data_IF_968562936088
#
_entry.id   IF_968562936088
#
_cell.length_a   1.000
_cell.length_b   1.000
_cell.length_c   1.000
_cell.angle_alpha   90.00
_cell.angle_beta   90.00
_cell.angle_gamma   90.00
#
_symmetry.space_group_name_H-M   'P 1'
#
loop_
_entity.id
_entity.type
_entity.pdbx_description
1 polymer ?
#
# COMPACT_ATOMS: atom_id res chain seq x y z
N UNK A 1 -8.98 19.32 -17.72
CA UNK A 1 -9.41 18.04 -17.44
C UNK A 1 -10.13 17.77 -17.59
N UNK A 2 -10.16 16.37 -18.38
CA UNK A 2 -12.00 15.93 -18.91
C UNK A 2 -12.36 15.68 -17.35
N UNK A 3 -14.30 15.89 -17.45
CA UNK A 3 -14.51 16.11 -16.10
C UNK A 3 -14.55 14.28 -15.43
N UNK A 4 -14.99 13.52 -16.57
CA UNK A 4 -14.84 11.99 -15.85
C UNK A 4 -13.52 11.91 -15.45
N UNK A 5 -12.70 12.14 -15.39
CA UNK A 5 -11.57 11.87 -14.60
C UNK A 5 -11.57 12.19 -13.04
N UNK A 6 -11.26 13.71 -12.78
CA UNK A 6 -12.13 14.72 -12.10
C UNK A 6 -13.59 13.91 -10.69
N UNK A 7 -14.68 13.17 -11.40
CA UNK A 7 -15.14 12.61 -10.70
C UNK A 7 -14.95 11.39 -10.29
N UNK A 8 -14.04 10.37 -11.31
CA UNK A 8 -13.48 8.98 -10.40
C UNK A 8 -13.02 9.23 -9.52
N UNK A 9 -11.58 10.16 -9.68
CA UNK A 9 -10.86 10.28 -8.45
C UNK A 9 -11.46 10.44 -7.16
N UNK A 10 -12.56 11.14 -7.09
CA UNK A 10 -13.34 11.92 -5.98
C UNK A 10 -14.31 10.99 -5.62
N UNK A 11 -15.15 10.12 -6.22
CA UNK A 11 -15.49 8.63 -5.90
C UNK A 11 -14.67 7.94 -5.61
N UNK A 12 -13.19 7.36 -5.98
CA UNK A 12 -11.95 6.58 -5.67
C UNK A 12 -11.79 6.97 -3.77
N UNK A 13 -11.71 8.31 -4.06
CA UNK A 13 -11.30 9.17 -2.36
C UNK A 13 -12.09 8.74 -1.38
N UNK A 14 -13.72 8.76 -2.09
CA UNK A 14 -14.66 8.89 -0.80
C UNK A 14 -14.66 7.22 -0.72
N UNK A 15 -14.72 6.43 -1.59
CA UNK A 15 -14.54 5.15 -1.78
C UNK A 15 -13.94 4.64 -0.64
N UNK A 16 -12.41 5.13 -0.53
CA UNK A 16 -11.03 4.84 -0.27
C UNK A 16 -11.30 4.92 1.37
N UNK A 17 -11.93 6.40 1.59
CA UNK A 17 -12.37 6.84 3.62
C UNK A 17 -13.40 6.55 4.05
N UNK A 18 -14.42 5.86 3.04
CA UNK A 18 -15.37 4.90 3.44
C UNK A 18 -14.97 3.60 4.58
N UNK A 19 -14.19 2.90 3.39
CA UNK A 19 -13.73 1.50 3.32
C UNK A 19 -12.76 1.64 5.21
N UNK A 20 -11.57 2.93 4.94
CA UNK A 20 -11.41 3.08 6.37
C UNK A 20 -11.80 3.21 7.48
N UNK A 21 -12.43 4.23 7.12
CA UNK A 21 -14.10 4.51 8.64
C UNK A 21 -14.92 2.92 8.97
N UNK A 22 -15.26 2.41 7.94
CA UNK A 22 -16.24 0.97 8.36
C UNK A 22 -15.37 -0.33 8.75
N UNK A 23 -13.79 0.08 8.52
CA UNK A 23 -12.98 -1.26 9.27
C UNK A 23 -13.18 -2.73 9.02
N UNK A 24 -11.82 -3.16 9.77
CA UNK A 24 -12.60 -4.64 10.30
C UNK A 24 -12.68 -5.54 8.77
N UNK A 25 -13.79 -6.28 9.23
CA UNK A 25 -13.98 -7.25 7.57
C UNK A 25 -14.57 -6.53 6.84
N UNK A 26 -15.17 -5.16 6.47
CA UNK A 26 -15.40 -4.46 5.40
C UNK A 26 -13.90 -4.00 4.71
N UNK A 27 -13.14 -3.08 5.42
CA UNK A 27 -11.80 -3.28 5.09
C UNK A 27 -11.22 -3.95 4.90
N UNK A 28 -11.30 -5.34 5.57
CA UNK A 28 -10.08 -6.64 4.67
C UNK A 28 -11.00 -7.13 3.13
N UNK A 29 -12.23 -7.27 3.27
CA UNK A 29 -12.89 -7.51 1.84
C UNK A 29 -12.28 -6.32 1.09
N UNK A 30 -12.33 -4.67 0.89
CA UNK A 30 -12.26 -4.41 0.52
C UNK A 30 -10.55 -4.03 -0.16
N UNK A 31 -9.58 -4.04 0.57
CA UNK A 31 -8.15 -4.31 0.36
C UNK A 31 -7.91 -5.85 -0.47
N UNK A 32 -9.07 -6.72 0.05
CA UNK A 32 -8.84 -8.12 -0.45
C UNK A 32 -9.16 -8.33 -2.27
N UNK A 33 -10.00 -7.46 -2.52
CA UNK A 33 -10.51 -7.07 -3.91
C UNK A 33 -9.30 -6.23 -4.58
N UNK A 34 -9.08 -5.62 -4.05
CA UNK A 34 -7.31 -4.24 -4.43
C UNK A 34 -6.35 -5.54 -4.55
N UNK A 35 -6.07 -6.14 -3.79
CA UNK A 35 -4.93 -6.83 -3.73
C UNK A 35 -4.71 -7.82 -4.45
N UNK A 36 -6.06 -8.74 -4.81
CA UNK A 36 -6.38 -9.67 -6.01
C UNK A 36 -6.32 -8.91 -7.35
N UNK A 37 -7.12 -7.86 -7.53
CA UNK A 37 -6.51 -6.92 -9.15
C UNK A 37 -5.24 -6.63 -9.20
N UNK A 38 -4.63 -5.96 -8.48
CA UNK A 38 -3.38 -5.77 -8.69
C UNK A 38 -1.84 -6.59 -8.46
N UNK A 39 -2.36 -7.93 -8.10
CA UNK A 39 -1.72 -9.01 -8.03
C UNK A 39 -1.67 -9.93 -9.43
N UNK A 40 -2.98 -9.52 -9.91
CA UNK A 40 -3.58 -10.10 -11.18
C UNK A 40 -2.74 -9.17 -12.12
N UNK A 41 -2.55 -7.66 -12.43
CA UNK A 41 -1.58 -6.89 -13.36
C UNK A 41 -0.13 -7.53 -13.32
N UNK A 42 0.17 -7.41 -11.90
CA UNK A 42 1.55 -8.42 -11.52
C UNK A 42 1.65 -9.13 -12.34
N UNK A 43 0.82 -10.17 -12.71
CA UNK A 43 0.88 -11.57 -12.88
C UNK A 43 0.74 -11.79 -14.57
N UNK A 44 0.18 -10.64 -15.12
CA UNK A 44 -0.17 -10.38 -16.68
C UNK A 44 1.24 -9.34 -16.88
N UNK A 45 2.24 -8.81 -16.40
CA UNK A 45 3.13 -8.38 -16.34
C UNK A 45 4.45 -9.87 -16.80
N UNK A 46 4.59 -10.61 -15.54
CA UNK A 46 4.75 -11.65 -15.67
C UNK A 46 4.85 -12.76 -16.62
N UNK A 47 3.77 -13.02 -16.74
CA UNK A 47 3.38 -13.64 -18.27
C UNK A 47 3.55 -13.09 -19.67
N UNK A 48 3.53 -11.69 -19.60
CA UNK A 48 4.25 -11.39 -21.00
C UNK A 48 5.58 -11.38 -21.09
N UNK A 49 6.52 -11.76 -20.68
CA UNK A 49 7.85 -12.04 -19.85
C UNK A 49 8.38 -13.95 -20.77
N UNK A 50 6.96 -14.29 -20.81
CA UNK A 50 6.70 -15.59 -20.86
C UNK A 50 7.32 -16.87 -19.86
N UNK A 51 7.27 -15.84 -18.87
CA UNK A 51 7.36 -16.71 -17.50
C UNK A 51 6.15 -17.08 -16.48
N UNK A 52 5.95 -18.19 -16.34
CA UNK A 52 4.69 -19.08 -15.50
C UNK A 52 4.96 -19.37 -14.21
N UNK A 53 4.46 -18.18 -13.42
CA UNK A 53 4.14 -18.26 -12.00
C UNK A 53 3.17 -19.33 -11.88
N UNK A 54 3.28 -19.62 -10.56
CA UNK A 54 2.13 -20.18 -9.76
C UNK A 54 1.15 -19.45 -9.37
N UNK A 55 0.97 -18.52 -10.53
CA UNK A 55 -0.51 -17.55 -10.11
C UNK A 55 -1.27 -18.13 -9.18
N UNK A 56 -2.22 -19.30 -9.49
CA UNK A 56 -3.58 -19.41 -9.11
C UNK A 56 -2.67 -19.42 -7.53
N UNK A 57 -2.29 -20.53 -7.25
CA UNK A 57 -1.72 -20.62 -5.80
C UNK A 57 -1.37 -19.55 -5.22
N UNK A 58 -0.77 -19.03 -5.44
CA UNK A 58 -0.21 -17.34 -4.70
C UNK A 58 -1.60 -16.51 -5.20
N UNK A 59 -2.45 -16.38 -5.45
CA UNK A 59 -4.08 -15.85 -4.86
C UNK A 59 -4.50 -16.61 -3.80
N UNK A 60 -4.59 -17.37 -4.11
CA UNK A 60 -5.41 -18.50 -2.64
C UNK A 60 -4.42 -17.64 -1.52
N UNK A 61 -3.13 -18.72 -1.61
CA UNK A 61 -2.18 -17.92 -0.51
C UNK A 61 -2.61 -16.37 -0.10
N UNK A 62 -2.50 -15.65 -0.54
CA UNK A 62 -2.17 -13.99 -0.49
C UNK A 62 -3.63 -13.73 0.24
N UNK A 63 -4.81 -14.31 -0.65
CA UNK A 63 -6.37 -14.23 0.28
C UNK A 63 -6.33 -14.61 1.89
N UNK A 64 -5.71 -15.65 1.88
CA UNK A 64 -5.57 -16.81 3.01
C UNK A 64 -5.05 -15.36 4.04
N UNK A 65 -3.26 -15.20 3.40
CA UNK A 65 -2.93 -14.57 4.30
C UNK A 65 -3.68 -12.70 4.64
N UNK A 66 -4.53 -12.14 3.98
CA UNK A 66 -5.36 -11.02 4.49
C UNK A 66 -6.40 -11.33 5.48
N UNK A 67 -7.03 -12.60 5.32
CA UNK A 67 -8.04 -13.41 6.33
C UNK A 67 -7.08 -13.44 7.74
N UNK A 68 -6.18 -13.76 8.03
CA UNK A 68 -5.66 -14.53 8.87
C UNK A 68 -4.54 -12.78 9.48
N UNK A 69 -4.72 -11.87 9.11
CA UNK A 69 -4.15 -10.45 9.31
C UNK A 69 -5.15 -9.82 9.90
N UNK A 70 -6.32 -10.56 9.98
CA UNK A 70 -7.69 -9.81 10.30
C UNK A 70 -8.06 -10.73 11.76
N UNK A 71 -7.79 -11.89 11.52
CA UNK A 71 -8.21 -12.89 12.81
C UNK A 71 -6.95 -13.02 13.86
N UNK A 72 -5.74 -12.86 13.73
CA UNK A 72 -4.60 -12.69 14.32
C UNK A 72 -3.30 -12.53 13.86
N UNK A 73 -2.60 -11.49 14.31
CA UNK A 73 -1.59 -11.01 13.75
C UNK A 73 -0.19 -12.27 13.89
N UNK A 74 -0.18 -12.84 14.81
CA UNK A 74 0.48 -14.17 14.58
C UNK A 74 0.50 -14.96 13.73
N UNK A 75 -0.28 -15.62 13.55
CA UNK A 75 -1.05 -16.02 12.04
C UNK A 75 -0.08 -16.25 10.68
N UNK A 76 0.00 -14.89 10.65
CA UNK A 76 0.14 -14.71 9.19
C UNK A 76 1.28 -14.83 9.27
N UNK A 77 2.44 -14.53 10.06
CA UNK A 77 4.13 -15.09 10.21
C UNK A 77 4.31 -16.52 9.79
N UNK A 78 3.08 -17.74 10.29
CA UNK A 78 3.56 -18.67 9.71
C UNK A 78 2.90 -19.10 8.23
N UNK A 79 1.69 -18.34 8.01
CA UNK A 79 1.17 -18.15 6.34
C UNK A 79 2.13 -17.76 5.57
N UNK A 80 3.51 -16.80 5.70
CA UNK A 80 4.16 -16.50 4.66
C UNK A 80 5.26 -17.46 4.33
N UNK A 81 6.16 -18.73 5.24
CA UNK A 81 6.21 -19.58 4.77
C UNK A 81 6.19 -20.69 4.89
N UNK A 82 5.04 -21.00 4.99
CA UNK A 82 4.30 -22.49 4.55
C UNK A 82 3.69 -21.63 3.44
N UNK A 83 3.32 -20.76 2.99
CA UNK A 83 2.51 -20.13 1.31
C UNK A 83 3.43 -20.62 0.32
N UNK A 84 5.22 -19.85 1.08
CA UNK A 84 6.04 -19.91 0.06
C UNK A 84 6.52 -21.35 0.12
N UNK A 85 6.44 -22.22 0.36
CA UNK A 85 7.18 -23.65 0.73
C UNK A 85 5.89 -24.44 -0.02
N UNK A 86 5.02 -24.08 0.32
CA UNK A 86 3.68 -24.96 -0.56
C UNK A 86 3.51 -24.41 -2.24
N UNK A 87 3.87 -23.17 -2.35
CA UNK A 87 4.12 -22.87 -4.02
C UNK A 87 5.56 -23.31 -4.58
N UNK A 88 6.42 -23.60 -3.79
CA UNK A 88 7.70 -24.00 -4.38
C UNK A 88 7.60 -25.86 -4.73
N UNK A 89 6.97 -26.32 -3.90
CA UNK A 89 6.22 -27.57 -3.70
C UNK A 89 5.36 -27.42 -4.82
N UNK A 90 4.42 -27.00 -5.04
CA UNK A 90 3.32 -27.24 -6.21
C UNK A 90 4.37 -27.10 -7.48
N UNK A 91 4.99 -26.23 -8.03
CA UNK A 91 5.94 -26.04 -9.21
C UNK A 91 6.63 -27.46 -9.38
N UNK A 92 6.90 -27.78 -8.70
CA UNK A 92 7.77 -29.20 -9.12
C UNK A 92 6.78 -30.48 -9.57
N UNK A 93 5.49 -30.24 -9.33
CA UNK A 93 4.61 -31.13 -9.96
C UNK A 93 3.78 -30.48 -11.31
N UNK A 94 4.58 -29.42 -11.71
CA UNK A 94 3.91 -28.75 -13.09
C UNK A 94 4.33 -29.28 -14.17
N UNK A 95 4.05 -29.89 -15.41
CA UNK A 95 4.18 -30.69 -16.62
C UNK A 95 5.16 -30.03 -17.47
N UNK A 96 5.48 -28.96 -16.90
CA UNK A 96 6.83 -27.92 -17.64
C UNK A 96 7.84 -27.76 -16.38
N UNK A 97 8.81 -28.42 -16.61
CA UNK A 97 10.18 -27.75 -15.72
C UNK A 97 9.70 -26.23 -15.36
N UNK A 98 9.47 -26.28 -13.73
CA UNK A 98 9.82 -24.92 -13.19
C UNK A 98 11.11 -24.10 -13.39
N UNK A 99 11.36 -22.73 -13.93
CA UNK A 99 12.43 -22.25 -14.09
C UNK A 99 12.68 -21.27 -12.62
N UNK A 100 13.59 -20.91 -12.36
CA UNK A 100 13.95 -19.96 -11.71
C UNK A 100 13.39 -18.75 -11.57
N UNK A 101 13.13 -18.41 -12.55
CA UNK A 101 12.23 -17.21 -12.83
C UNK A 101 10.65 -17.48 -12.15
N UNK A 102 10.25 -18.35 -12.49
CA UNK A 102 9.03 -18.49 -12.18
C UNK A 102 8.59 -19.17 -11.08
N UNK A 103 9.62 -19.49 -10.15
CA UNK A 103 9.69 -19.29 -8.40
C UNK A 103 9.51 -17.99 -7.77
N UNK A 104 10.70 -17.43 -8.96
CA UNK A 104 11.47 -15.65 -8.11
C UNK A 104 9.97 -14.85 -8.35
N UNK A 105 9.00 -14.88 -9.14
CA UNK A 105 7.88 -14.34 -9.73
C UNK A 105 7.17 -14.82 -8.82
N UNK A 106 6.57 -16.13 -8.41
CA UNK A 106 5.42 -16.59 -7.72
C UNK A 106 6.05 -16.12 -6.15
N UNK A 107 7.15 -16.23 -5.37
CA UNK A 107 7.65 -15.31 -4.58
C UNK A 107 7.38 -14.31 -4.34
N UNK A 108 7.40 -13.51 -5.55
CA UNK A 108 7.66 -12.05 -5.33
C UNK A 108 5.90 -11.74 -5.32
N UNK A 109 5.38 -12.42 -6.34
CA UNK A 109 4.19 -11.94 -6.13
C UNK A 109 3.38 -12.13 -4.80
N UNK A 110 3.74 -13.33 -3.91
CA UNK A 110 2.97 -13.41 -2.22
C UNK A 110 3.75 -12.34 -1.56
N UNK A 111 4.67 -12.00 -1.58
CA UNK A 111 5.50 -11.08 -0.79
C UNK A 111 5.07 -9.63 -0.91
N UNK A 112 5.21 -9.36 -2.14
CA UNK A 112 4.99 -8.03 -2.87
C UNK A 112 3.63 -7.57 -2.77
N UNK A 113 2.80 -8.80 -3.22
CA UNK A 113 1.24 -8.31 -3.70
C UNK A 113 0.02 -8.92 -2.14
N UNK A 114 1.13 -9.90 -1.94
CA UNK A 114 0.48 -10.59 -0.50
C UNK A 114 0.73 -9.51 0.80
N UNK A 115 1.72 -10.23 1.22
CA UNK A 115 2.55 -10.35 2.26
C UNK A 115 2.25 -8.38 2.92
N UNK A 116 3.17 -7.81 2.07
CA UNK A 116 3.41 -6.18 2.56
C UNK A 116 2.00 -5.72 2.39
N UNK A 117 0.94 -5.61 1.60
CA UNK A 117 -0.22 -5.52 1.82
C UNK A 117 -1.07 -5.62 2.93
N UNK A 118 -0.79 -6.71 4.03
CA UNK A 118 -1.38 -7.09 4.64
C UNK A 118 -1.02 -6.46 6.16
N UNK A 119 -0.21 -5.98 5.78
CA UNK A 119 0.13 -4.70 6.97
C UNK A 119 -0.99 -3.35 7.33
N UNK A 120 -2.08 -3.18 6.28
CA UNK A 120 -2.73 -2.54 5.98
C UNK A 120 -4.07 -2.89 7.08
N UNK A 121 -4.64 -4.15 6.64
CA UNK A 121 -5.10 -4.91 7.66
C UNK A 121 -4.75 -5.06 9.25
N UNK A 122 -3.25 -5.02 9.14
CA UNK A 122 -2.64 -5.45 10.64
C UNK A 122 -2.64 -3.63 11.49
N UNK A 123 -2.68 -2.75 10.88
CA UNK A 123 -2.40 -1.64 11.41
C UNK A 123 -4.02 -0.96 11.53
N UNK A 124 -4.96 -1.11 10.33
CA UNK A 124 -6.59 -0.62 10.92
C UNK A 124 -7.08 -1.62 11.89
N UNK A 125 -6.92 -3.02 11.94
CA UNK A 125 -7.31 -3.59 13.76
C UNK A 125 -6.18 -4.04 14.57
N UNK A 126 -5.57 -2.70 14.91
CA UNK A 126 -4.43 -2.81 15.60
C UNK A 126 -5.37 -2.88 17.33
N UNK A 127 -6.31 -2.23 16.96
CA UNK A 127 -7.37 -2.29 18.64
C UNK A 127 -8.70 -2.97 18.31
N UNK A 128 -9.03 -4.38 18.99
CA UNK A 128 -9.93 -4.78 18.87
C UNK A 128 -11.60 -4.34 19.02
N UNK A 129 -11.53 -3.06 18.43
CA UNK A 129 -12.77 -2.42 18.73
C UNK A 129 -13.19 -2.87 17.23
N UNK A 130 -14.58 -2.98 17.02
CA UNK A 130 -14.94 -3.71 15.89
C UNK A 130 -15.57 -3.09 14.43
N UNK A 131 -15.79 -3.57 13.63
CA UNK A 131 -15.85 -2.87 12.42
C UNK A 131 -17.31 -2.18 12.36
N UNK A 132 -17.66 -0.64 11.88
CA UNK A 132 -18.95 -0.58 12.09
C UNK A 132 -19.62 -1.24 10.73
N UNK A 133 -20.48 -1.49 11.05
CA UNK A 133 -21.47 -1.45 11.89
C UNK A 133 -22.04 -2.19 12.77
N UNK A 134 -20.87 -3.09 12.72
CA UNK A 134 -21.43 -4.46 13.76
C UNK A 134 -20.33 -4.18 14.95
N UNK A 135 -20.60 -3.39 16.02
CA UNK A 135 -19.80 -3.69 17.02
C UNK A 135 -18.45 -2.29 17.07
N UNK A 136 -18.29 -1.31 15.85
CA UNK A 136 -17.15 -0.65 16.14
C UNK A 136 -17.70 0.89 16.73
N UNK A 137 -16.48 1.85 16.65
CA UNK A 137 -16.50 2.91 17.42
C UNK A 137 -17.23 4.21 16.21
N UNK A 138 -18.66 4.19 16.59
CA UNK A 138 -19.49 5.42 16.42
C UNK A 138 -18.57 6.80 17.18
N UNK A 139 -18.40 7.66 16.23
CA UNK A 139 -17.99 9.08 16.83
C UNK A 139 -18.75 9.92 17.35
N UNK A 140 -19.35 9.77 18.39
CA UNK A 140 -19.85 10.87 19.48
C UNK A 140 -19.84 12.39 19.13
N UNK A 141 -20.98 13.07 18.74
CA UNK A 141 -20.21 14.39 18.57
C UNK A 141 -20.36 15.15 20.13
N UNK A 142 -19.29 16.15 19.94
CA UNK A 142 -18.17 16.41 19.31
C UNK A 142 -17.18 15.53 18.87
N UNK A 143 -16.37 15.15 17.77
CA UNK A 143 -15.64 14.06 17.51
C UNK A 143 -14.63 14.82 17.95
N UNK A 144 -14.11 14.11 19.24
CA UNK A 144 -12.33 14.02 19.82
C UNK A 144 -11.43 13.07 19.13
N UNK A 145 -10.57 14.00 18.29
CA UNK A 145 -9.82 13.01 17.18
C UNK A 145 -8.53 12.26 18.49
N UNK A 146 -8.38 12.93 19.50
CA UNK A 146 -7.53 11.69 20.36
C UNK A 146 -8.51 10.64 21.35
N UNK A 147 -9.87 10.44 21.22
CA UNK A 147 -10.43 9.45 22.09
C UNK A 147 -10.45 8.29 19.94
N UNK A 148 -10.33 8.47 19.00
CA UNK A 148 -10.31 7.85 17.83
C UNK A 148 -9.49 6.54 17.95
N UNK A 149 -9.51 5.40 17.17
CA UNK A 149 -8.64 4.17 17.73
C UNK A 149 -7.43 4.88 16.86
N UNK A 150 -6.32 4.03 17.46
CA UNK A 150 -5.25 4.63 16.63
C UNK A 150 -4.50 3.78 15.57
N UNK A 151 -5.37 2.57 15.27
CA UNK A 151 -5.41 2.11 14.00
C UNK A 151 -6.13 2.75 13.00
N UNK A 152 -7.14 3.30 13.49
CA UNK A 152 -8.05 4.19 12.38
C UNK A 152 -7.31 5.32 12.03
N UNK A 153 -6.78 6.20 13.05
CA UNK A 153 -6.19 7.38 12.72
C UNK A 153 -4.73 7.58 12.33
N UNK A 154 -3.74 6.87 12.85
CA UNK A 154 -2.77 6.23 11.76
C UNK A 154 -3.17 5.87 10.25
N UNK A 155 -3.55 5.03 9.76
CA UNK A 155 -3.84 4.87 8.71
C UNK A 155 -4.59 5.82 7.73
N UNK A 156 -5.51 7.22 8.54
CA UNK A 156 -5.83 7.90 7.79
C UNK A 156 -4.48 8.95 7.76
N UNK A 157 -3.62 9.28 8.56
CA UNK A 157 -2.56 9.93 8.52
C UNK A 157 -1.46 9.36 7.34
N UNK A 158 -1.46 7.97 7.71
CA UNK A 158 -0.44 7.68 6.23
C UNK A 158 -0.72 7.51 5.08
N UNK A 159 -2.04 7.78 4.69
CA UNK A 159 -2.87 7.68 3.30
C UNK A 159 -2.85 9.44 3.06
N UNK A 160 -2.36 10.06 4.00
CA UNK A 160 -2.67 11.81 3.61
C UNK A 160 -1.47 12.14 3.77
N UNK A 161 -0.27 11.49 3.86
CA UNK A 161 1.21 11.37 3.84
C UNK A 161 1.11 11.42 2.30
N UNK A 162 0.83 10.11 2.48
CA UNK A 162 1.08 9.09 0.69
C UNK A 162 0.60 10.47 -0.81
N UNK A 163 -0.82 10.58 -0.26
CA UNK A 163 -1.65 11.53 -1.04
C UNK A 163 -0.92 13.12 -0.95
N UNK A 164 -0.32 13.57 -0.21
CA UNK A 164 0.62 14.94 -0.12
C UNK A 164 2.09 14.65 -0.90
N UNK A 165 2.48 13.66 -0.55
CA UNK A 165 3.90 13.65 -1.28
C UNK A 165 3.60 12.94 -3.11
N UNK A 166 2.32 12.42 -3.43
CA UNK A 166 2.05 12.52 -4.87
C UNK A 166 1.87 14.31 -5.41
N UNK A 167 0.67 14.63 -4.46
CA UNK A 167 0.46 16.41 -5.10
C UNK A 167 1.39 16.63 -4.63
N UNK A 168 2.53 16.64 -4.06
CA UNK A 168 3.29 17.50 -3.95
C UNK A 168 4.30 17.50 -5.32
N UNK A 169 4.69 16.48 -5.40
CA UNK A 169 5.52 15.74 -6.34
C UNK A 169 5.39 16.37 -7.65
N UNK A 170 4.16 16.24 -8.16
CA UNK A 170 3.04 16.51 -9.34
C UNK A 170 3.08 17.90 -9.53
N UNK A 171 2.60 19.01 -8.60
CA UNK A 171 3.07 19.91 -8.16
C UNK A 171 4.53 20.73 -8.51
N UNK A 172 5.19 20.42 -7.84
CA UNK A 172 6.55 21.17 -8.05
C UNK A 172 7.28 20.29 -9.24
N UNK A 173 7.25 19.30 -9.45
CA UNK A 173 7.60 18.46 -10.80
C UNK A 173 7.14 19.08 -12.04
N UNK A 174 6.14 19.57 -12.19
CA UNK A 174 5.27 20.44 -13.36
C UNK A 174 5.53 21.93 -13.39
N UNK A 175 5.72 22.42 -11.96
CA UNK A 175 5.92 23.95 -12.08
C UNK A 175 7.74 23.92 -12.29
N UNK A 176 8.55 23.62 -11.62
CA UNK A 176 9.94 23.77 -11.35
C UNK A 176 10.96 21.96 -11.69
N UNK A 177 10.10 21.47 -12.45
CA UNK A 177 10.99 20.03 -12.77
C UNK A 177 12.02 20.19 -14.01
N UNK A 178 13.45 20.09 -13.65
CA UNK A 178 14.36 20.56 -14.40
C UNK A 178 15.13 19.06 -14.71
N UNK A 179 15.37 18.46 -13.52
CA UNK A 179 16.13 17.19 -13.63
C UNK A 179 15.44 16.08 -13.44
N UNK A 180 15.62 14.46 -14.51
CA UNK A 180 14.75 13.60 -14.43
C UNK A 180 15.62 12.84 -13.27
N UNK A 181 14.60 12.15 -12.54
CA UNK A 181 15.18 11.38 -11.27
C UNK A 181 15.49 9.83 -11.44
N UNK A 182 15.22 9.27 -12.99
CA UNK A 182 15.18 7.75 -13.51
C UNK A 182 15.11 7.96 -14.77
N UNK A 183 16.25 6.81 -15.30
CA UNK A 183 15.98 6.50 -16.88
C UNK A 183 14.26 5.98 -16.75
N UNK A 184 14.30 4.93 -15.71
CA UNK A 184 13.06 4.26 -15.59
C UNK A 184 12.04 5.11 -16.01
N UNK A 185 11.47 6.15 -15.43
CA UNK A 185 10.67 7.03 -14.88
C UNK A 185 11.15 8.46 -14.94
N UNK A 186 11.39 9.04 -16.48
CA UNK A 186 11.76 10.04 -16.99
C UNK A 186 11.07 11.35 -16.77
N UNK A 187 9.54 11.17 -16.49
CA UNK A 187 8.77 12.01 -16.20
C UNK A 187 8.34 12.64 -14.79
N UNK A 188 9.10 11.51 -13.74
CA UNK A 188 9.57 12.44 -12.07
C UNK A 188 10.77 13.15 -11.83
N UNK A 189 10.77 14.00 -11.73
CA UNK A 189 11.94 14.61 -11.74
C UNK A 189 12.51 15.07 -9.97
N UNK A 190 14.24 15.37 -9.82
CA UNK A 190 14.49 15.19 -8.56
C UNK A 190 13.77 16.14 -7.77
N UNK A 191 13.06 17.91 -8.22
CA UNK A 191 12.40 18.49 -7.47
C UNK A 191 11.11 18.02 -6.98
N UNK A 192 10.56 17.50 -8.18
CA UNK A 192 9.20 16.82 -7.62
C UNK A 192 9.24 15.70 -6.11
N UNK A 193 10.23 14.79 -6.38
CA UNK A 193 10.84 14.35 -5.11
C UNK A 193 10.99 14.96 -4.24
N UNK A 194 11.64 15.77 -3.82
CA UNK A 194 12.26 16.82 -2.90
C UNK A 194 11.23 17.12 -2.46
N UNK A 195 10.19 18.06 -3.06
CA UNK A 195 8.58 18.94 -2.90
C UNK A 195 8.03 17.94 -2.40
N UNK A 196 7.59 16.78 -2.75
CA UNK A 196 6.89 15.34 -2.38
C UNK A 196 7.61 15.27 -0.81
N UNK A 197 8.23 14.98 -0.31
CA UNK A 197 8.82 15.12 0.48
C UNK A 197 8.75 15.27 1.31
N UNK A 198 9.26 16.76 1.34
CA UNK A 198 8.57 17.78 2.23
C UNK A 198 6.98 17.75 2.40
N UNK A 199 6.16 17.69 1.40
CA UNK A 199 4.95 17.36 2.13
C UNK A 199 4.58 16.52 2.61
N UNK A 200 5.10 15.36 2.67
CA UNK A 200 4.75 14.32 3.55
C UNK A 200 5.14 14.58 5.01
N UNK A 201 6.32 14.83 4.77
CA UNK A 201 7.00 15.60 6.18
C UNK A 201 5.80 16.35 7.00
N UNK A 202 5.68 17.85 6.69
CA UNK A 202 4.32 18.61 7.11
C UNK A 202 3.45 18.20 7.57
N UNK A 203 2.99 17.30 6.64
CA UNK A 203 1.39 16.22 6.83
C UNK A 203 1.39 15.51 8.16
N UNK A 204 2.68 14.62 8.27
CA UNK A 204 3.09 14.09 9.37
C UNK A 204 3.40 14.22 10.60
N UNK A 205 4.16 15.51 10.49
CA UNK A 205 4.14 16.61 11.88
C UNK A 205 2.82 17.27 12.36
N UNK A 206 1.87 17.76 11.02
CA UNK A 206 0.58 18.12 11.40
C UNK A 206 -0.12 16.94 12.09
N UNK A 207 -0.25 15.89 11.37
CA UNK A 207 -0.82 14.53 12.17
C UNK A 207 -0.62 14.12 13.61
N UNK A 208 0.58 14.20 13.64
CA UNK A 208 1.39 13.68 14.69
C UNK A 208 0.79 14.76 15.90
N UNK A 209 0.63 16.30 15.89
CA UNK A 209 0.56 17.48 16.41
C UNK A 209 -1.21 17.18 17.00
N UNK A 210 -1.81 17.06 16.13
CA UNK A 210 -3.38 16.62 16.23
C UNK A 210 -3.92 15.71 16.89
N UNK A 211 -2.91 14.37 16.59
CA UNK A 211 -3.19 12.64 17.72
C UNK A 211 -2.51 13.41 18.63
N UNK A 212 -1.20 14.63 19.14
CA UNK A 212 -0.62 14.12 20.84
C UNK A 212 0.41 13.42 20.93
N UNK A 213 0.93 13.00 19.86
CA UNK A 213 2.16 12.40 19.85
C UNK A 213 3.25 12.82 20.34
N UNK A 214 4.05 11.96 21.40
CA UNK A 214 5.25 11.95 21.88
C UNK A 214 6.33 12.67 20.82
N UNK A 215 6.94 13.97 21.29
CA UNK A 215 8.27 14.56 20.39
C UNK A 215 7.39 14.39 19.26
N UNK A 216 6.11 15.32 18.73
CA UNK A 216 5.34 15.23 17.72
C UNK A 216 6.24 15.35 16.26
N UNK A 217 6.85 16.42 16.88
CA UNK A 217 7.62 17.37 15.41
C UNK A 217 8.92 15.90 14.39
N UNK A 218 9.38 15.30 15.65
CA UNK A 218 10.18 14.43 15.54
C UNK A 218 9.93 13.51 15.02
N UNK A 219 8.52 12.94 16.00
CA UNK A 219 7.88 11.82 15.67
C UNK A 219 7.12 12.02 14.53
N UNK A 220 6.38 12.58 14.06
CA UNK A 220 5.53 13.22 13.09
C UNK A 220 6.50 13.36 11.31
N UNK A 221 7.62 14.06 11.70
CA UNK A 221 8.41 14.67 10.57
C UNK A 221 9.14 13.26 9.98
N UNK A 222 9.34 12.10 11.05
CA UNK A 222 10.36 10.96 11.38
C UNK A 222 8.97 10.35 10.01
N UNK A 223 8.61 10.05 10.51
CA UNK A 223 6.91 9.05 9.88
C UNK A 223 6.53 9.64 8.54
N UNK A 224 6.84 11.18 8.14
CA UNK A 224 6.41 11.18 6.96
C UNK A 224 7.59 11.24 6.33
N UNK A 225 8.63 11.18 6.20
CA UNK A 225 9.74 11.19 5.69
C UNK A 225 9.82 9.75 5.23
N UNK A 226 9.83 8.78 6.09
CA UNK A 226 9.83 7.53 5.59
C UNK A 226 8.99 6.99 4.70
N UNK A 227 7.27 7.30 4.72
CA UNK A 227 6.26 7.36 4.23
C UNK A 227 7.00 8.30 2.47
N UNK A 228 7.02 9.22 2.33
CA UNK A 228 7.86 10.30 1.64
C UNK A 228 8.67 9.09 0.66
N UNK A 229 9.82 8.26 1.25
CA UNK A 229 10.58 7.94 0.74
C UNK A 229 10.18 6.27 0.14
N UNK A 230 9.17 5.70 0.93
CA UNK A 230 9.00 4.71 0.69
C UNK A 230 7.34 4.63 -1.00
N UNK A 231 6.56 5.69 -0.27
CA UNK A 231 5.98 6.03 -1.48
C UNK A 231 6.61 6.08 -2.60
N UNK A 232 7.58 6.82 -2.98
CA UNK A 232 8.82 6.70 -4.03
C UNK A 232 9.19 5.29 -4.91
N UNK A 233 9.77 4.75 -3.78
CA UNK A 233 10.57 3.46 -3.92
C UNK A 233 9.02 2.46 -4.45
N UNK A 234 8.09 2.23 -4.12
CA UNK A 234 6.88 1.43 -4.57
C UNK A 234 6.30 1.96 -6.24
N UNK A 235 6.19 3.56 -6.46
CA UNK A 235 6.20 3.42 -7.96
C UNK A 235 7.55 3.59 -8.44
N UNK A 236 8.27 3.92 -7.90
CA UNK A 236 9.78 3.39 -9.02
C UNK A 236 9.84 2.06 -9.36
N UNK A 237 9.70 1.22 -8.28
CA UNK A 237 9.72 -0.35 -8.31
C UNK A 237 8.51 -0.78 -9.50
N UNK A 238 7.21 -0.34 -9.38
CA UNK A 238 6.26 -0.30 -10.56
C UNK A 238 6.20 -0.18 -11.65
N UNK A 239 6.66 0.87 -12.04
CA UNK A 239 7.59 1.03 -13.19
C UNK A 239 8.85 0.74 -13.81
N UNK A 240 9.75 0.00 -12.80
CA UNK A 240 10.86 -1.08 -13.15
C UNK A 240 10.12 -2.24 -13.77
N UNK A 241 9.32 -3.11 -13.45
CA UNK A 241 8.35 -4.01 -13.87
C UNK A 241 7.75 -3.50 -14.93
N UNK A 242 6.84 -2.66 -15.17
CA UNK A 242 5.93 -2.39 -16.65
C UNK A 242 7.45 -2.27 -17.63
N UNK A 243 8.68 -1.48 -17.29
CA UNK A 243 9.68 -1.18 -18.11
C UNK A 243 10.11 -2.49 -18.74
N UNK A 244 10.28 -3.40 -17.69
CA UNK A 244 11.12 -4.67 -18.02
C UNK A 244 10.41 -5.76 -18.54
N UNK A 245 8.97 -5.35 -18.38
CA UNK A 245 7.76 -6.04 -19.33
C UNK A 245 7.58 -5.71 -20.58
N UNK A 246 8.04 -4.47 -20.97
CA UNK A 246 7.90 -3.85 -22.38
C UNK A 246 6.32 -3.19 -22.47
N UNK A 247 5.94 -2.86 -21.70
CA UNK A 247 4.16 -2.50 -21.31
C UNK A 247 4.44 -0.63 -20.63
N UNK A 248 3.34 -0.11 -20.52
CA UNK A 248 3.51 1.14 -20.21
C UNK A 248 2.71 1.54 -19.01
N UNK A 249 1.57 0.77 -18.93
CA UNK A 249 0.82 0.82 -18.08
C UNK A 249 0.24 -0.71 -17.23
N UNK A 250 0.46 -0.93 -16.21
CA UNK A 250 -0.20 -2.41 -15.67
C UNK A 250 -0.87 -3.04 -15.75
N UNK A 251 -2.40 -2.33 -16.79
CA UNK A 251 -3.86 -2.64 -16.65
C UNK A 251 -4.58 -1.79 -17.50
N UNK A 252 -5.80 -2.07 -17.64
CA UNK A 252 -6.82 -1.46 -18.13
C UNK A 252 -7.94 -1.35 -17.77
N UNK A 253 -8.02 -2.10 -16.45
CA UNK A 253 -9.18 -2.17 -15.50
C UNK A 253 -10.22 -0.82 -15.10
N UNK A 254 -9.53 0.02 -15.30
CA UNK A 254 -9.94 1.35 -14.34
C UNK A 254 -9.67 2.65 -16.16
N UNK A 255 -11.20 2.49 -16.75
CA UNK A 255 -11.35 2.96 -17.84
C UNK A 255 -10.44 4.68 -17.88
N UNK A 256 -9.49 5.06 -18.44
CA UNK A 256 -8.52 6.27 -18.32
C UNK A 256 -7.46 6.39 -17.44
N UNK A 257 -7.45 5.76 -16.70
CA UNK A 257 -6.48 6.22 -15.27
C UNK A 257 -5.48 4.85 -14.97
N UNK A 258 -5.33 3.86 -15.98
CA UNK A 258 -4.29 2.51 -16.12
C UNK A 258 -5.01 1.78 -14.77
N UNK A 259 -4.26 0.29 -14.59
CA UNK A 259 -4.23 -0.45 -13.97
C UNK A 259 -4.69 0.09 -12.46
N UNK A 260 -5.32 -1.30 -11.23
CA UNK A 260 -4.96 -1.13 -10.01
C UNK A 260 -3.82 -1.00 -9.23
N UNK A 261 -2.77 -1.69 -10.38
CA UNK A 261 -1.10 -1.63 -9.10
C UNK A 261 -0.63 -0.30 -9.86
N UNK A 262 -1.05 0.72 -10.87
CA UNK A 262 -0.16 2.12 -10.82
C UNK A 262 -1.50 2.69 -9.72
N UNK A 263 -2.15 2.43 -8.91
CA UNK A 263 -2.67 3.49 -7.98
C UNK A 263 -2.39 3.20 -6.42
N UNK A 264 -1.92 2.01 -5.88
CA UNK A 264 -1.46 1.41 -5.34
C UNK A 264 0.09 0.72 -4.87
N UNK A 265 0.84 1.26 -5.73
CA UNK A 265 2.07 1.14 -6.07
C UNK A 265 2.81 1.72 -4.88
N UNK A 266 2.69 2.95 -4.30
CA UNK A 266 2.93 3.78 -3.52
C UNK A 266 2.33 2.98 -1.97
N UNK A 267 1.30 2.52 -1.83
CA UNK A 267 0.91 1.88 -1.01
C UNK A 267 1.58 0.54 -0.38
N UNK A 268 1.96 0.04 -1.26
CA UNK A 268 2.72 -1.83 -0.73
C UNK A 268 3.72 -1.36 0.19
N UNK A 269 4.77 -0.64 -0.04
CA UNK A 269 6.37 -0.69 0.66
C UNK A 269 5.96 0.42 1.69
N UNK A 270 5.21 0.73 1.58
CA UNK A 270 4.78 2.01 3.09
C UNK A 270 3.59 1.19 4.48
N UNK A 271 2.80 -0.04 4.22
CA UNK A 271 2.31 -0.61 4.79
C UNK A 271 3.03 -0.71 6.05
N UNK A 272 4.03 -1.88 6.17
CA UNK A 272 4.82 -2.39 7.33
C UNK A 272 5.30 -1.41 7.78
N UNK A 273 5.95 -0.31 7.18
CA UNK A 273 6.67 0.60 7.77
C UNK A 273 6.18 1.73 8.53
N UNK A 274 4.50 1.85 8.27
CA UNK A 274 3.82 3.02 9.44
C UNK A 274 3.54 1.75 10.38
N UNK A 275 3.36 0.42 9.96
CA UNK A 275 2.97 -0.74 11.24
C UNK A 275 4.06 -0.49 12.12
N UNK A 276 5.37 -1.05 11.53
CA UNK A 276 6.47 -0.93 12.56
C UNK A 276 6.45 0.29 13.25
N UNK A 277 6.71 1.73 12.46
CA UNK A 277 6.66 2.70 13.37
C UNK A 277 5.75 3.21 14.37
N UNK A 278 4.45 2.74 14.20
CA UNK A 278 3.53 3.10 15.43
C UNK A 278 3.54 1.44 16.47
N UNK A 279 3.73 0.67 15.66
CA UNK A 279 3.56 -0.48 17.12
C UNK A 279 4.86 -0.42 17.73
N UNK A 280 6.41 -0.19 17.21
CA UNK A 280 7.64 0.04 17.97
C UNK A 280 8.14 0.83 17.96
N UNK A 281 8.44 1.85 17.41
CA UNK A 281 8.95 3.13 17.36
C UNK A 281 8.62 4.08 18.60
N UNK A 282 6.87 4.13 18.11
CA UNK A 282 5.97 5.46 18.61
C UNK A 282 6.03 4.99 20.38
N UNK A 283 5.82 3.88 20.24
CA UNK A 283 5.75 3.53 22.39
C UNK A 283 7.54 3.61 22.41
N UNK A 284 7.99 3.94 22.09
CA UNK A 284 9.47 3.63 22.32
C UNK A 284 9.73 4.83 22.62
N UNK A 285 9.14 5.96 22.11
CA UNK A 285 9.47 7.30 22.16
C UNK A 285 8.56 7.81 23.56
N UNK A 286 7.50 7.28 23.99
CA UNK A 286 6.72 7.35 24.97
C UNK A 286 7.22 7.06 26.39
N UNK A 287 8.23 6.50 26.38
CA UNK A 287 9.14 5.72 27.70
C UNK A 287 10.07 6.43 27.92
#
# INVERSE_FOLDING_TARGET
MPLTRTISAIIALLFAFLIVVLGGWYFTLAFGVIVFLGQREIFDLVHAKGILPAAKTTFVVSQLLLVFAHISPTLVNAVLPLGGTFICFYLLFQPKFATIADVAASILGLFYGGYLPSYWIRLRDLEASGSLPLGGFWPSWPIEIQALPTGFTATLLAFSCISAADIGAYLAGRSFGRTPLSNISPKKTVEGAVFGMVASILVGIIGAALLSWPFWAMSGGALGALIGITSLLGDLTESLMKRDAGVKDSGQLIPGHGGILDRTDSYVFTAPIVYYFVTLLLPMLSR
#
